data_IF_569594045633
#
_entry.id   IF_569594045633
#
_cell.length_a   1.000
_cell.length_b   1.000
_cell.length_c   1.000
_cell.angle_alpha   90.00
_cell.angle_beta   90.00
_cell.angle_gamma   90.00
#
_symmetry.space_group_name_H-M   'P 1'
#
loop_
_entity.id
_entity.type
_entity.pdbx_description
1 polymer ?
#
# COMPACT_ATOMS: atom_id res chain seq x y z
N UNK A 1 29.46 -40.98 33.07
CA UNK A 1 30.53 -42.28 33.26
C UNK A 1 31.00 -42.08 34.70
N UNK A 2 32.28 -41.07 34.68
CA UNK A 2 32.92 -41.48 36.37
C UNK A 2 32.44 -41.84 37.59
N UNK A 3 31.04 -40.67 37.64
CA UNK A 3 30.00 -41.33 38.89
C UNK A 3 29.59 -42.16 38.81
N UNK A 4 29.17 -42.73 37.67
CA UNK A 4 28.41 -44.26 37.90
C UNK A 4 29.86 -45.80 37.94
N UNK A 5 30.48 -45.05 37.51
CA UNK A 5 32.14 -46.18 37.83
C UNK A 5 32.18 -46.43 39.46
N UNK A 6 32.14 -45.03 40.00
CA UNK A 6 32.71 -44.74 41.41
C UNK A 6 31.19 -45.34 41.87
N UNK A 7 30.21 -45.09 41.76
CA UNK A 7 28.73 -45.58 42.55
C UNK A 7 28.88 -47.08 42.35
N UNK A 8 29.06 -47.84 41.24
CA UNK A 8 29.28 -49.18 40.77
C UNK A 8 30.52 -49.90 41.44
N UNK A 9 31.15 -48.98 42.06
CA UNK A 9 32.28 -49.19 43.35
C UNK A 9 33.20 -49.90 43.20
N UNK A 10 33.78 -48.89 41.83
CA UNK A 10 35.32 -48.56 41.27
C UNK A 10 35.79 -47.80 42.13
N UNK A 11 37.29 -47.57 42.57
CA UNK A 11 38.02 -46.76 42.96
C UNK A 11 38.53 -45.91 42.22
N UNK A 12 38.22 -44.70 43.06
CA UNK A 12 38.18 -43.34 42.37
C UNK A 12 39.66 -43.76 41.48
N UNK A 13 41.15 -44.05 42.14
CA UNK A 13 42.30 -44.50 41.46
C UNK A 13 42.68 -45.22 40.14
N UNK A 14 41.43 -46.21 40.24
CA UNK A 14 41.34 -47.33 39.04
C UNK A 14 40.50 -46.15 38.14
N UNK A 15 39.23 -45.79 38.33
CA UNK A 15 38.57 -44.88 37.39
C UNK A 15 39.49 -43.71 37.03
N UNK A 16 40.27 -43.21 37.28
CA UNK A 16 40.99 -42.21 36.77
C UNK A 16 42.50 -42.89 35.95
N UNK A 17 42.78 -43.82 35.85
CA UNK A 17 43.62 -44.86 35.24
C UNK A 17 43.17 -45.43 33.91
N UNK A 18 41.68 -46.15 34.36
CA UNK A 18 40.70 -46.52 33.35
C UNK A 18 40.66 -45.65 32.35
N UNK A 19 40.20 -44.53 32.60
CA UNK A 19 39.66 -43.24 31.98
C UNK A 19 40.76 -41.90 31.04
N UNK A 20 42.37 -42.27 31.55
CA UNK A 20 43.18 -41.58 31.37
C UNK A 20 42.87 -39.95 31.74
N UNK A 21 42.40 -39.83 32.75
CA UNK A 21 42.56 -38.66 33.62
C UNK A 21 43.12 -38.17 34.64
N UNK A 22 43.15 -37.42 35.12
CA UNK A 22 43.90 -36.51 36.58
C UNK A 22 43.09 -37.59 37.60
N UNK A 23 43.23 -37.30 38.92
CA UNK A 23 42.72 -37.91 40.40
C UNK A 23 41.85 -36.57 40.26
N UNK A 24 42.28 -35.68 40.50
CA UNK A 24 41.96 -34.69 40.97
C UNK A 24 40.39 -33.59 40.00
N UNK A 25 40.41 -34.16 38.72
CA UNK A 25 40.07 -34.30 37.96
C UNK A 25 38.25 -35.15 38.02
N UNK A 26 38.79 -36.56 38.47
CA UNK A 26 37.80 -37.73 39.22
C UNK A 26 36.85 -37.20 40.60
N UNK A 27 37.84 -36.26 40.91
CA UNK A 27 37.28 -35.59 42.56
C UNK A 27 36.60 -34.52 42.35
N UNK A 28 36.36 -33.64 41.39
CA UNK A 28 35.59 -32.69 40.85
C UNK A 28 34.86 -33.18 40.18
N UNK A 29 34.98 -34.31 39.90
CA UNK A 29 33.45 -34.63 38.98
C UNK A 29 32.33 -35.11 39.87
N UNK A 30 32.61 -35.39 40.65
CA UNK A 30 31.91 -36.44 42.25
C UNK A 30 31.65 -35.22 42.90
N UNK A 31 32.15 -34.43 43.12
CA UNK A 31 31.58 -33.04 43.95
C UNK A 31 31.06 -32.19 43.20
N UNK A 32 30.49 -32.02 42.19
CA UNK A 32 29.95 -31.34 41.60
C UNK A 32 29.10 -32.01 40.73
N UNK A 33 27.49 -31.72 40.76
CA UNK A 33 26.38 -32.23 40.13
C UNK A 33 26.28 -32.21 38.37
N UNK A 34 26.74 -30.95 37.86
CA UNK A 34 26.82 -30.57 36.55
C UNK A 34 28.48 -30.73 36.15
N UNK A 35 28.86 -30.70 34.87
CA UNK A 35 30.08 -30.81 33.98
C UNK A 35 30.54 -29.19 34.48
N UNK A 36 32.16 -29.67 35.07
CA UNK A 36 32.29 -28.21 35.41
C UNK A 36 32.65 -27.23 34.30
N UNK A 37 32.28 -25.93 34.85
CA UNK A 37 32.05 -25.07 33.87
C UNK A 37 33.48 -24.36 34.22
N UNK A 38 34.35 -23.70 32.83
CA UNK A 38 35.43 -22.80 33.45
C UNK A 38 35.29 -21.76 33.27
N UNK A 39 35.27 -21.41 34.16
CA UNK A 39 34.75 -19.80 34.32
C UNK A 39 36.16 -18.83 34.69
N UNK A 40 36.72 -18.14 33.87
CA UNK A 40 37.69 -17.21 33.72
C UNK A 40 37.21 -16.19 34.91
N UNK A 41 38.15 -15.83 35.26
CA UNK A 41 37.97 -14.67 36.57
C UNK A 41 37.89 -13.41 35.72
N UNK A 42 36.54 -12.53 35.86
CA UNK A 42 36.63 -11.35 35.05
C UNK A 42 38.09 -10.41 34.75
N UNK A 43 38.31 -10.28 33.51
CA UNK A 43 39.47 -9.40 33.75
C UNK A 43 39.36 -8.13 32.88
N UNK A 44 39.77 -6.39 33.29
CA UNK A 44 39.38 -5.57 33.36
C UNK A 44 39.94 -5.12 31.93
N UNK A 45 38.45 -5.04 31.28
CA UNK A 45 38.62 -4.12 29.70
C UNK A 45 38.62 -2.86 29.60
N UNK A 46 38.74 -2.69 28.03
CA UNK A 46 39.46 -1.13 27.82
C UNK A 46 37.94 -0.43 28.04
N UNK A 47 37.07 -1.15 28.37
CA UNK A 47 35.51 -0.16 28.68
C UNK A 47 35.51 0.12 30.05
N UNK A 48 36.15 -0.99 30.78
CA UNK A 48 35.86 -0.82 32.56
C UNK A 48 36.00 0.77 33.24
N UNK A 49 37.10 1.48 32.56
CA UNK A 49 37.06 2.44 33.16
C UNK A 49 36.00 3.44 33.00
N UNK A 50 35.71 3.61 31.74
CA UNK A 50 34.18 3.78 31.51
C UNK A 50 32.73 3.88 31.69
N UNK A 51 32.61 2.28 32.03
CA UNK A 51 31.52 1.77 32.43
C UNK A 51 30.67 2.29 33.67
N UNK A 52 31.04 3.41 35.08
CA UNK A 52 30.63 3.75 35.98
C UNK A 52 30.05 5.43 35.41
N UNK A 53 30.58 5.56 34.13
CA UNK A 53 30.10 6.83 33.88
C UNK A 53 29.01 6.61 32.31
N UNK A 54 29.26 5.31 31.98
CA UNK A 54 27.99 4.71 31.09
C UNK A 54 26.44 4.69 31.73
N UNK A 55 27.36 3.99 33.37
CA UNK A 55 25.93 3.36 34.09
C UNK A 55 25.12 4.97 34.33
N UNK A 56 26.16 5.84 34.96
CA UNK A 56 25.12 7.25 35.68
C UNK A 56 24.56 7.85 34.28
N UNK A 57 24.78 7.53 33.05
CA UNK A 57 24.20 8.37 31.88
C UNK A 57 22.99 7.04 31.37
N UNK A 58 22.73 6.10 31.46
CA UNK A 58 22.12 4.84 31.54
C UNK A 58 20.87 5.04 32.62
N UNK A 59 21.10 5.36 33.85
CA UNK A 59 20.28 5.55 34.84
C UNK A 59 19.27 7.16 34.72
N UNK A 60 19.37 8.27 33.81
CA UNK A 60 18.96 9.37 33.42
C UNK A 60 18.05 9.10 32.14
N UNK A 61 18.80 8.43 31.36
CA UNK A 61 18.73 8.49 30.36
C UNK A 61 18.60 7.03 29.46
N UNK A 62 18.13 5.95 29.95
CA UNK A 62 17.67 4.66 29.15
C UNK A 62 18.29 4.53 27.67
N UNK A 63 17.76 4.99 26.92
CA UNK A 63 17.36 4.90 25.69
C UNK A 63 18.45 5.84 24.84
N UNK A 64 19.25 6.65 25.60
CA UNK A 64 20.55 7.34 24.75
C UNK A 64 20.85 6.66 23.97
N UNK A 65 21.57 6.95 22.29
CA UNK A 65 22.16 6.31 21.33
C UNK A 65 24.05 5.76 22.04
N UNK A 66 24.19 4.64 21.86
CA UNK A 66 25.31 4.30 22.12
C UNK A 66 26.73 5.10 21.77
N UNK A 67 26.43 5.95 20.48
CA UNK A 67 27.34 6.53 20.15
C UNK A 67 27.12 7.96 20.56
N UNK A 68 26.36 8.14 21.14
CA UNK A 68 26.44 9.91 21.87
C UNK A 68 26.75 9.85 23.54
N UNK A 69 26.78 8.38 24.18
CA UNK A 69 26.91 7.92 25.59
C UNK A 69 28.48 7.88 24.77
N UNK A 70 29.19 7.39 24.03
CA UNK A 70 30.82 7.02 23.70
C UNK A 70 30.96 8.73 23.54
N UNK A 71 30.75 9.57 22.68
CA UNK A 71 30.94 11.05 22.64
C UNK A 71 31.26 11.52 24.14
N UNK A 72 30.28 11.51 25.10
CA UNK A 72 30.01 12.21 25.92
C UNK A 72 30.97 11.43 27.52
N UNK A 73 31.52 10.55 27.25
CA UNK A 73 32.59 9.38 28.39
C UNK A 73 33.56 10.01 28.07
N UNK A 74 34.14 10.74 26.47
CA UNK A 74 35.32 10.57 25.93
C UNK A 74 35.73 8.83 25.08
N UNK A 75 35.26 8.51 24.88
CA UNK A 75 35.51 7.09 23.73
C UNK A 75 36.49 7.59 23.13
N UNK A 76 37.55 6.51 23.18
CA UNK A 76 38.52 6.95 21.56
C UNK A 76 38.48 5.04 21.16
N UNK A 77 38.10 4.19 21.64
CA UNK A 77 38.10 2.62 21.36
C UNK A 77 37.38 2.09 19.58
N UNK A 78 37.33 1.20 19.65
CA UNK A 78 35.97 0.82 19.12
C UNK A 78 34.88 1.03 19.47
N UNK A 79 33.59 1.66 17.84
CA UNK A 79 32.65 2.21 18.62
C UNK A 79 32.38 0.71 18.67
N UNK A 80 31.94 -0.15 17.79
CA UNK A 80 31.34 -1.53 18.24
C UNK A 80 31.13 -2.10 19.11
N UNK A 81 32.68 -2.57 19.73
CA UNK A 81 33.18 -2.87 21.31
C UNK A 81 32.47 -1.98 22.18
N UNK A 82 32.31 -0.59 22.06
CA UNK A 82 31.64 -0.11 22.96
C UNK A 82 30.04 -0.12 22.96
N UNK A 83 29.52 -0.29 21.56
CA UNK A 83 28.05 -0.31 21.32
C UNK A 83 27.75 -1.94 22.28
N UNK A 84 28.30 -2.93 21.81
CA UNK A 84 27.92 -4.12 22.72
C UNK A 84 27.60 -3.99 24.32
N UNK A 85 29.21 -3.50 24.69
CA UNK A 85 28.81 -3.11 26.37
C UNK A 85 28.00 -2.24 26.65
N UNK A 86 26.98 -1.24 26.27
CA UNK A 86 26.17 -0.54 25.94
C UNK A 86 24.34 -1.75 26.35
N UNK A 87 24.63 -2.22 24.84
CA UNK A 87 23.99 -3.09 24.60
C UNK A 87 23.86 -4.49 25.86
N UNK A 88 25.03 -4.28 26.71
CA UNK A 88 24.83 -5.63 27.56
C UNK A 88 24.24 -4.68 28.85
N UNK A 89 24.46 -3.86 29.10
CA UNK A 89 24.34 -2.52 30.33
C UNK A 89 22.88 -2.20 30.20
N UNK A 90 22.57 -1.75 29.11
CA UNK A 90 20.88 -1.37 29.04
C UNK A 90 19.50 -2.15 29.95
N UNK A 91 19.65 -3.02 29.56
CA UNK A 91 18.75 -3.78 30.23
C UNK A 91 18.18 -3.43 31.61
N UNK A 92 19.47 -2.88 32.51
CA UNK A 92 19.35 -2.73 33.39
C UNK A 92 18.73 -1.64 33.92
N UNK A 93 18.84 -0.75 33.24
CA UNK A 93 18.09 0.61 33.30
C UNK A 93 17.07 0.86 32.59
N UNK A 94 16.17 -0.07 31.63
CA UNK A 94 15.30 0.23 30.80
C UNK A 94 14.70 -0.55 31.62
N UNK A 95 13.23 0.34 31.76
CA UNK A 95 11.84 0.00 32.65
C UNK A 95 11.47 -1.28 31.54
N UNK A 96 10.76 -2.97 31.74
CA UNK A 96 10.40 -3.70 31.22
C UNK A 96 9.04 -2.92 31.07
N UNK A 97 8.52 -3.09 29.18
CA UNK A 97 7.95 -3.06 28.77
C UNK A 97 6.77 -4.02 27.95
N UNK A 98 6.42 -4.59 28.84
CA UNK A 98 5.39 -6.21 28.87
C UNK A 98 4.31 -5.79 27.48
N UNK A 99 4.63 -6.37 26.77
CA UNK A 99 3.50 -6.35 25.60
C UNK A 99 2.59 -7.42 25.59
N UNK A 100 1.25 -7.83 25.99
CA UNK A 100 0.48 -8.74 25.93
C UNK A 100 0.60 -9.63 25.07
N UNK A 101 0.03 -10.57 24.70
CA UNK A 101 -0.59 -11.37 23.41
C UNK A 101 -1.71 -10.98 23.22
N UNK A 102 -1.91 -10.59 22.20
CA UNK A 102 -2.80 -10.17 21.06
C UNK A 102 -3.92 -11.37 20.60
N UNK A 103 -5.25 -12.06 21.76
CA UNK A 103 -6.02 -13.13 20.75
C UNK A 103 -7.11 -12.18 20.19
N UNK A 104 -7.32 -12.78 19.06
CA UNK A 104 -8.38 -11.83 18.13
C UNK A 104 -9.71 -13.00 18.38
N UNK A 105 -11.02 -12.43 18.56
CA UNK A 105 -11.98 -13.18 18.04
C UNK A 105 -12.16 -13.87 16.49
N UNK A 106 -12.89 -14.68 15.95
CA UNK A 106 -13.44 -14.75 14.57
C UNK A 106 -14.43 -13.82 14.35
N UNK A 107 -13.76 -13.60 13.35
CA UNK A 107 -14.43 -12.07 11.97
C UNK A 107 -14.03 -10.82 13.13
N UNK A 108 -13.38 -11.09 13.85
CA UNK A 108 -13.43 -9.72 14.70
C UNK A 108 -12.84 -8.52 13.98
N UNK A 109 -11.35 -8.72 13.48
CA UNK A 109 -10.81 -7.72 12.97
C UNK A 109 -9.94 -8.17 11.30
N UNK A 110 -9.80 -7.11 10.70
CA UNK A 110 -8.26 -7.71 9.55
C UNK A 110 -7.59 -6.40 9.69
N UNK A 111 -6.08 -6.44 9.61
CA UNK A 111 -4.89 -5.61 9.44
C UNK A 111 -4.89 -5.16 8.38
N UNK A 112 -5.04 -4.03 7.68
CA UNK A 112 -4.50 -3.92 6.44
C UNK A 112 -3.41 -3.02 6.59
N UNK A 113 -2.25 -3.00 5.26
CA UNK A 113 -1.07 -2.53 5.50
C UNK A 113 -0.63 -2.36 3.65
N UNK A 114 0.26 -1.26 3.96
CA UNK A 114 1.01 -1.17 2.74
C UNK A 114 2.51 -1.92 2.83
N UNK A 115 2.58 -2.53 2.04
CA UNK A 115 3.77 -3.09 1.46
C UNK A 115 4.72 -1.97 0.63
N UNK A 116 5.58 -1.93 0.11
CA UNK A 116 6.42 -1.68 -0.92
C UNK A 116 7.70 -2.52 -1.17
N UNK A 117 7.67 -3.46 -2.33
CA UNK A 117 8.94 -4.15 -2.60
C UNK A 117 9.97 -3.40 -3.04
N UNK A 118 10.87 -3.98 -2.63
CA UNK A 118 12.10 -3.03 -2.40
C UNK A 118 12.62 -3.07 -4.34
N UNK A 119 11.88 -3.91 -5.36
CA UNK A 119 11.55 -4.04 -6.46
C UNK A 119 11.28 -3.04 -7.14
N UNK A 120 11.68 -2.03 -8.77
CA UNK A 120 10.66 -1.18 -8.88
C UNK A 120 10.14 -2.21 -10.22
N UNK A 121 8.69 -2.32 -10.63
CA UNK A 121 8.02 -2.95 -11.15
C UNK A 121 8.03 -1.81 -12.64
N UNK A 122 8.05 -2.60 -14.42
CA UNK A 122 7.68 -2.08 -15.21
C UNK A 122 6.20 -2.00 -15.66
N UNK A 123 6.64 -0.08 -15.88
CA UNK A 123 5.07 0.21 -16.65
C UNK A 123 4.79 0.07 -18.32
N UNK A 124 3.51 0.59 -18.16
CA UNK A 124 3.36 0.63 -20.03
C UNK A 124 4.48 1.17 -20.86
N UNK A 125 4.95 2.33 -20.02
CA UNK A 125 5.90 3.17 -20.95
C UNK A 125 7.47 3.03 -20.98
N UNK A 126 7.40 2.02 -20.43
CA UNK A 126 8.47 1.17 -19.96
C UNK A 126 9.15 1.95 -18.80
N UNK A 127 8.81 2.39 -18.42
CA UNK A 127 9.86 3.04 -17.37
C UNK A 127 9.52 1.96 -16.12
N UNK A 128 10.32 2.01 -14.46
CA UNK A 128 10.10 1.70 -13.75
C UNK A 128 10.03 2.20 -12.33
N UNK A 129 9.10 1.48 -11.54
CA UNK A 129 8.83 2.48 -10.03
C UNK A 129 8.70 1.20 -8.79
N UNK A 130 8.26 2.31 -7.77
CA UNK A 130 7.85 1.74 -6.88
C UNK A 130 6.59 1.34 -6.20
N UNK A 131 5.80 0.29 -6.75
CA UNK A 131 4.28 0.61 -6.32
C UNK A 131 3.97 0.19 -5.07
N UNK A 132 2.87 0.26 -4.40
CA UNK A 132 2.46 -0.62 -2.94
C UNK A 132 1.52 -1.29 -3.22
N UNK A 133 1.49 -2.43 -2.57
CA UNK A 133 0.81 -3.34 -2.28
C UNK A 133 0.30 -3.33 -1.38
N UNK A 134 -1.07 -3.12 -1.29
CA UNK A 134 -2.72 -3.37 -0.57
C UNK A 134 -2.17 -5.00 0.14
N UNK A 135 -2.38 -5.03 1.66
CA UNK A 135 -2.12 -6.10 2.08
C UNK A 135 -3.20 -6.60 3.33
N UNK A 136 -4.43 -7.28 3.12
CA UNK A 136 -5.27 -7.62 4.32
C UNK A 136 -4.64 -8.95 4.82
N UNK A 137 -4.94 -9.09 6.48
CA UNK A 137 -4.27 -10.25 6.93
C UNK A 137 -5.81 -9.91 8.27
N UNK A 138 -6.70 -10.91 8.09
CA UNK A 138 -7.25 -11.50 8.90
C UNK A 138 -6.58 -11.75 10.11
N UNK A 139 -7.49 -10.90 11.24
CA UNK A 139 -6.59 -11.07 12.81
C UNK A 139 -6.47 -12.59 13.43
N UNK A 140 -7.71 -13.23 13.33
CA UNK A 140 -7.99 -14.56 13.93
C UNK A 140 -6.92 -15.88 13.49
N UNK A 141 -7.79 -16.02 11.65
CA UNK A 141 -6.87 -17.05 10.73
C UNK A 141 -5.91 -16.90 10.54
N UNK A 142 -5.20 -15.48 10.42
CA UNK A 142 -4.06 -14.77 9.87
C UNK A 142 -4.10 -15.46 8.34
N UNK A 143 -5.19 -15.41 7.82
CA UNK A 143 -5.49 -15.33 6.37
C UNK A 143 -4.90 -13.92 5.91
N UNK A 144 -4.64 -14.25 4.28
CA UNK A 144 -3.44 -12.85 3.67
C UNK A 144 -3.92 -12.92 2.65
N UNK A 145 -4.48 -11.38 2.35
CA UNK A 145 -4.96 -11.12 0.77
C UNK A 145 -3.85 -10.02 0.15
N UNK A 146 -3.89 -9.94 -0.86
CA UNK A 146 -2.86 -8.39 -1.19
C UNK A 146 -3.04 -8.55 -2.91
N UNK A 147 -2.74 -7.10 -2.77
CA UNK A 147 -2.69 -6.80 -4.44
C UNK A 147 -2.06 -5.21 -4.27
N UNK A 148 -1.07 -5.14 -5.89
CA UNK A 148 -0.30 -3.63 -5.97
C UNK A 148 -1.48 -3.09 -6.35
N UNK A 149 -1.25 -1.60 -6.37
CA UNK A 149 -2.03 -0.64 -6.53
C UNK A 149 -1.39 0.51 -7.07
N UNK A 150 -2.14 1.23 -8.08
CA UNK A 150 -1.24 2.30 -8.64
C UNK A 150 -0.61 3.63 -8.17
N UNK A 151 -1.72 3.80 -6.88
CA UNK A 151 -1.20 4.96 -6.19
C UNK A 151 -1.59 5.01 -4.29
N UNK A 152 -1.28 5.13 -3.41
CA UNK A 152 -1.51 5.06 -2.10
C UNK A 152 -2.78 6.24 -1.97
N UNK A 153 -3.65 6.63 -2.72
CA UNK A 153 -4.62 7.74 -2.96
C UNK A 153 -6.05 7.17 -2.14
N UNK A 154 -6.42 7.96 -1.53
CA UNK A 154 -7.84 6.79 -0.94
C UNK A 154 -8.70 6.77 -1.66
N UNK A 155 -8.94 7.06 -3.11
CA UNK A 155 -9.67 6.03 -4.04
C UNK A 155 -9.01 5.07 -4.03
N UNK A 156 -8.18 4.64 -4.58
CA UNK A 156 -7.60 3.69 -5.56
C UNK A 156 -7.07 2.53 -3.82
N UNK A 157 -6.90 3.47 -2.35
CA UNK A 157 -6.83 2.30 -1.27
C UNK A 157 -8.21 1.67 -1.02
N UNK A 158 -9.01 2.55 -1.15
CA UNK A 158 -10.51 2.10 -0.66
C UNK A 158 -11.24 1.21 -2.07
N UNK A 159 -10.80 1.42 -3.42
CA UNK A 159 -11.04 0.47 -4.46
C UNK A 159 -10.30 -1.24 -4.42
N UNK A 160 -9.19 -1.16 -3.76
CA UNK A 160 -8.48 -1.97 -3.59
C UNK A 160 -8.84 -3.01 -2.12
N UNK A 161 -9.15 -2.32 -0.90
CA UNK A 161 -9.85 -2.79 0.21
C UNK A 161 -11.35 -3.73 -0.37
N UNK A 162 -11.97 -2.80 -0.98
CA UNK A 162 -13.30 -3.44 -1.35
C UNK A 162 -13.56 -4.77 -2.27
N UNK A 163 -12.18 -4.70 -3.65
CA UNK A 163 -12.00 -5.70 -4.43
C UNK A 163 -11.33 -7.05 -3.55
N UNK A 164 -10.29 -6.89 -2.30
CA UNK A 164 -10.19 -8.09 -1.66
C UNK A 164 -11.18 -8.38 -0.62
N UNK A 165 -11.98 -7.53 -0.18
CA UNK A 165 -12.92 -7.87 0.30
C UNK A 165 -14.15 -8.73 -0.19
N UNK A 166 -14.28 -8.53 -1.53
CA UNK A 166 -14.83 -9.52 -2.47
C UNK A 166 -14.29 -10.68 -2.80
N UNK A 167 -13.08 -10.56 -3.03
CA UNK A 167 -12.61 -12.09 -2.54
C UNK A 167 -12.42 -12.61 -2.07
N UNK A 168 -12.44 -12.28 -0.38
CA UNK A 168 -12.73 -12.75 1.00
C UNK A 168 -14.41 -12.91 0.92
N UNK A 169 -15.03 -12.18 0.15
CA UNK A 169 -16.61 -12.66 0.59
C UNK A 169 -17.63 -12.78 1.47
N UNK A 170 -16.64 -11.94 2.95
CA UNK A 170 -17.11 -11.21 4.01
C UNK A 170 -16.72 -9.86 4.63
N UNK A 171 -16.90 -9.02 5.22
CA UNK A 171 -16.74 -7.76 5.78
C UNK A 171 -15.98 -8.05 7.54
N UNK A 172 -14.84 -7.71 7.84
CA UNK A 172 -14.51 -7.73 9.15
C UNK A 172 -15.52 -6.99 9.71
N UNK A 173 -15.86 -7.13 11.16
CA UNK A 173 -16.14 -6.05 12.14
C UNK A 173 -15.14 -4.74 11.82
N UNK A 174 -14.00 -5.10 11.95
CA UNK A 174 -13.27 -3.79 11.99
C UNK A 174 -11.81 -3.82 11.08
N UNK A 175 -11.47 -2.99 10.60
CA UNK A 175 -10.49 -2.87 9.56
C UNK A 175 -9.34 -2.32 10.48
N UNK A 176 -8.23 -2.18 10.73
CA UNK A 176 -7.13 -1.96 11.39
C UNK A 176 -6.12 -1.57 10.55
N UNK A 177 -5.69 -0.29 10.39
CA UNK A 177 -4.90 0.42 9.77
C UNK A 177 -3.69 1.17 10.74
N UNK A 178 -1.88 0.99 10.07
CA UNK A 178 -1.61 1.67 10.40
C UNK A 178 -1.78 3.78 10.29
N UNK A 179 -1.03 4.38 10.41
CA UNK A 179 -1.23 6.01 10.24
C UNK A 179 -0.94 5.81 8.76
N UNK A 180 -1.57 5.80 7.39
CA UNK A 180 -1.77 5.58 6.27
C UNK A 180 -2.40 7.10 5.85
N UNK A 181 -1.74 8.28 5.56
CA UNK A 181 -2.14 9.13 4.86
C UNK A 181 -3.59 9.34 4.08
N UNK A 182 -3.64 8.28 3.51
CA UNK A 182 -4.36 7.66 2.21
C UNK A 182 -6.17 7.58 2.98
N UNK A 183 -5.81 6.87 4.05
CA UNK A 183 -6.80 6.65 4.83
C UNK A 183 -6.98 7.83 6.18
N UNK A 184 -6.26 8.58 6.72
CA UNK A 184 -6.61 10.01 7.67
C UNK A 184 -4.92 10.36 8.17
N UNK A 185 -5.68 11.37 8.88
CA UNK A 185 -4.55 12.16 9.41
C UNK A 185 -5.09 12.38 11.24
N UNK A 186 -4.22 12.39 11.51
CA UNK A 186 -5.00 12.19 13.56
C UNK A 186 -6.04 11.81 13.88
N UNK A 187 -6.85 12.47 14.16
CA UNK A 187 -8.35 12.25 14.65
C UNK A 187 -9.10 12.07 13.28
N UNK A 188 -9.16 12.34 12.42
CA UNK A 188 -9.88 13.03 10.85
C UNK A 188 -9.72 11.90 9.82
N UNK A 189 -10.53 11.51 9.72
CA UNK A 189 -10.29 9.85 8.31
C UNK A 189 -10.41 11.37 7.06
N UNK A 190 -9.51 10.35 6.25
CA UNK A 190 -9.85 10.94 4.50
C UNK A 190 -11.20 11.15 4.02
N UNK A 191 -11.25 12.09 3.11
CA UNK A 191 -12.41 11.94 2.28
C UNK A 191 -13.28 10.51 1.75
N UNK A 192 -14.43 10.35 1.89
CA UNK A 192 -14.99 9.18 1.52
C UNK A 192 -14.92 8.09 2.33
N UNK A 193 -13.88 8.09 3.07
CA UNK A 193 -13.80 6.62 4.20
C UNK A 193 -14.85 6.80 4.92
N UNK A 194 -15.16 7.16 5.33
CA UNK A 194 -16.47 7.29 6.72
C UNK A 194 -17.91 6.44 5.88
N UNK A 195 -17.99 7.08 4.38
CA UNK A 195 -19.12 6.99 3.92
C UNK A 195 -18.65 4.99 3.25
N UNK A 196 -17.25 4.76 2.56
CA UNK A 196 -17.13 3.81 2.45
C UNK A 196 -17.32 2.72 3.77
N UNK A 197 -16.62 3.16 5.01
CA UNK A 197 -17.11 1.86 6.02
C UNK A 197 -18.59 1.53 6.76
N UNK A 198 -19.02 2.79 6.28
CA UNK A 198 -20.40 2.92 6.78
C UNK A 198 -21.45 2.14 5.96
N UNK A 199 -21.23 1.95 4.72
CA UNK A 199 -21.50 1.05 3.67
C UNK A 199 -21.17 -0.37 4.00
N UNK A 200 -20.09 -0.72 4.52
CA UNK A 200 -19.75 -1.71 5.28
C UNK A 200 -20.47 -2.61 6.21
N UNK A 201 -20.46 -1.02 7.09
CA UNK A 201 -20.93 -1.82 8.20
C UNK A 201 -19.85 -2.23 9.52
N UNK A 202 -18.73 -1.90 9.02
CA UNK A 202 -17.26 -2.17 9.54
C UNK A 202 -16.87 -0.98 10.26
N UNK A 203 -15.99 -1.09 11.41
CA UNK A 203 -15.13 0.23 12.05
C UNK A 203 -13.98 0.12 11.56
N UNK A 204 -13.40 0.91 11.37
CA UNK A 204 -12.32 1.51 10.96
C UNK A 204 -11.10 1.96 12.60
N UNK A 205 -10.17 1.40 12.58
CA UNK A 205 -9.62 1.36 14.41
C UNK A 205 -7.67 2.18 13.45
N UNK A 206 -7.44 3.30 13.40
CA UNK A 206 -5.96 3.65 12.96
C UNK A 206 -4.99 3.44 14.52
N UNK A 207 -4.19 2.78 14.18
CA UNK A 207 -3.13 2.74 15.14
C UNK A 207 -2.31 3.80 15.44
N UNK A 208 -2.30 3.83 17.37
CA UNK A 208 -1.47 5.03 17.56
C UNK A 208 -0.36 5.82 16.71
N UNK A 209 0.44 6.21 16.91
CA UNK A 209 1.53 6.52 16.17
C UNK A 209 3.18 6.02 17.04
N UNK A 210 3.79 5.13 16.47
CA UNK A 210 4.81 4.57 17.70
C UNK A 210 3.90 3.26 18.58
N UNK A 211 3.37 2.63 17.99
CA UNK A 211 2.32 1.09 19.05
C UNK A 211 3.83 -0.01 18.61
N UNK A 212 4.36 -0.13 19.38
CA UNK A 212 5.28 -1.80 18.76
C UNK A 212 4.81 -2.71 18.78
N UNK A 213 3.26 -3.03 19.60
CA UNK A 213 2.74 -4.35 19.78
C UNK A 213 1.76 -4.54 18.78
N UNK A 214 1.17 -3.45 18.15
CA UNK A 214 0.66 -3.55 16.77
C UNK A 214 1.60 -3.99 15.82
N UNK A 215 2.44 -3.07 15.90
CA UNK A 215 3.73 -3.01 14.73
C UNK A 215 4.51 -4.51 14.41
N UNK A 216 4.40 -5.18 15.59
CA UNK A 216 5.30 -6.54 15.42
C UNK A 216 5.20 -7.77 14.77
N UNK A 217 3.49 -7.29 14.38
CA UNK A 217 2.89 -8.56 13.37
C UNK A 217 2.80 -7.68 12.11
N UNK A 218 3.25 -6.86 11.44
CA UNK A 218 3.29 -5.87 10.13
C UNK A 218 4.60 -6.02 9.67
N UNK A 219 5.75 -5.48 10.39
CA UNK A 219 6.90 -5.54 10.17
C UNK A 219 7.75 -6.99 10.00
N UNK A 220 7.44 -7.76 10.57
CA UNK A 220 7.30 -9.71 10.04
C UNK A 220 6.72 -10.15 9.02
N UNK A 221 5.80 -9.67 8.66
CA UNK A 221 5.02 -9.92 7.56
C UNK A 221 5.91 -9.34 6.16
N UNK A 222 5.75 -7.97 6.19
CA UNK A 222 7.03 -7.06 4.95
C UNK A 222 8.20 -8.14 5.23
N UNK A 223 8.93 -8.26 6.14
CA UNK A 223 10.00 -9.33 5.63
C UNK A 223 9.89 -10.65 5.42
N UNK A 224 8.45 -10.99 5.70
CA UNK A 224 8.24 -12.09 4.76
C UNK A 224 8.04 -12.58 3.32
N UNK A 225 7.19 -11.32 3.06
CA UNK A 225 7.33 -11.01 1.55
C UNK A 225 8.50 -10.66 0.94
N UNK A 226 9.44 -10.17 1.32
CA UNK A 226 10.88 -9.69 0.82
C UNK A 226 11.98 -10.90 1.21
N UNK A 227 11.69 -11.85 1.45
CA UNK A 227 12.50 -13.13 2.63
C UNK A 227 11.62 -14.57 1.71
N UNK A 228 10.47 -14.29 1.34
CA UNK A 228 9.99 -15.90 0.60
C UNK A 228 8.94 -15.65 -0.65
N UNK A 229 8.48 -14.30 -1.11
CA UNK A 229 7.98 -14.54 -2.26
C UNK A 229 9.07 -13.71 -2.84
N UNK A 230 9.92 -12.75 -3.25
CA UNK A 230 10.84 -11.65 -3.82
C UNK A 230 11.82 -12.16 -4.66
N UNK A 231 12.52 -13.50 -3.66
CA UNK A 231 13.58 -14.16 -4.39
C UNK A 231 13.36 -15.19 -5.65
N UNK A 232 14.53 -14.81 -6.74
CA UNK A 232 14.19 -15.19 -7.68
C UNK A 232 13.30 -14.99 -8.63
N UNK A 233 12.54 -14.15 -8.76
CA UNK A 233 11.20 -13.60 -9.20
C UNK A 233 11.50 -12.45 -9.98
N UNK A 234 10.93 -12.39 -11.30
CA UNK A 234 11.06 -11.28 -12.42
C UNK A 234 9.74 -10.91 -12.49
N UNK A 235 9.26 -9.66 -12.48
CA UNK A 235 7.91 -9.06 -12.79
C UNK A 235 8.00 -7.92 -14.47
N UNK A 236 7.33 -8.81 -15.52
CA UNK A 236 6.76 -7.79 -16.12
C UNK A 236 5.90 -6.40 -16.83
N UNK A 237 4.90 -6.84 -15.16
CA UNK A 237 3.93 -5.88 -15.34
C UNK A 237 3.55 -5.62 -14.51
N UNK A 238 2.76 -4.52 -13.43
CA UNK A 238 2.23 -4.72 -12.14
C UNK A 238 0.79 -5.97 -12.33
N UNK A 239 -0.01 -6.16 -13.39
CA UNK A 239 -0.37 -7.45 -13.33
C UNK A 239 0.17 -8.71 -13.29
N UNK A 240 1.16 -8.50 -13.89
CA UNK A 240 2.22 -9.90 -13.60
C UNK A 240 2.14 -10.06 -12.33
N UNK A 241 2.54 -9.00 -11.83
CA UNK A 241 2.85 -9.37 -10.34
C UNK A 241 1.85 -9.44 -9.41
N UNK A 242 0.54 -9.33 -9.76
CA UNK A 242 -0.60 -9.66 -8.79
C UNK A 242 -0.65 -10.58 -9.63
N UNK A 243 -0.83 -11.05 -10.41
CA UNK A 243 -1.00 -12.91 -10.63
C UNK A 243 0.02 -13.52 -9.71
N UNK A 244 1.51 -13.31 -9.62
CA UNK A 244 2.34 -14.20 -9.25
C UNK A 244 2.11 -14.12 -7.88
N UNK A 245 1.66 -13.24 -7.05
CA UNK A 245 1.66 -12.40 -5.79
C UNK A 245 0.42 -13.48 -5.50
N UNK A 246 -1.12 -13.43 -6.14
CA UNK A 246 -2.00 -13.85 -5.33
C UNK A 246 -1.57 -15.96 -5.85
N UNK A 247 -1.54 -16.61 -6.16
CA UNK A 247 -0.62 -17.77 -6.53
C UNK A 247 0.23 -17.81 -5.21
N UNK A 248 1.15 -17.12 -5.24
CA UNK A 248 2.06 -17.54 -4.05
C UNK A 248 1.12 -16.95 -2.57
N UNK A 249 0.09 -15.90 -2.37
CA UNK A 249 -0.40 -16.15 -1.39
C UNK A 249 -1.69 -16.99 -0.94
N UNK A 250 -1.79 -17.89 -2.08
CA UNK A 250 -2.79 -18.99 -1.82
C UNK A 250 -1.55 -20.22 -1.39
N UNK A 251 -0.54 -20.60 -1.94
CA UNK A 251 0.32 -21.70 -1.06
C UNK A 251 0.60 -21.15 0.33
N UNK A 252 1.19 -19.51 0.61
CA UNK A 252 1.47 -19.21 2.23
C UNK A 252 0.16 -19.41 3.25
N UNK A 253 -0.86 -19.41 2.15
CA UNK A 253 -1.67 -19.68 3.26
C UNK A 253 -2.25 -21.14 3.82
N UNK A 254 -1.29 -21.81 3.06
CA UNK A 254 -1.61 -23.19 3.72
C UNK A 254 -0.40 -24.19 4.16
N UNK A 255 0.76 -22.93 4.32
CA UNK A 255 1.38 -23.48 5.46
C UNK A 255 1.07 -22.97 7.02
N UNK A 256 1.16 -23.99 8.18
CA UNK A 256 1.10 -24.04 9.22
C UNK A 256 2.12 -22.16 10.16
N UNK A 257 1.17 -21.81 10.45
CA UNK A 257 1.75 -20.51 11.25
C UNK A 257 2.16 -20.65 12.83
N UNK A 258 3.16 -20.97 13.31
CA UNK A 258 3.40 -20.77 14.64
C UNK A 258 2.69 -20.55 15.68
N UNK A 259 2.55 -19.28 15.24
CA UNK A 259 1.45 -18.40 16.23
C UNK A 259 -0.29 -18.79 16.65
N UNK A 260 -0.59 -19.35 15.67
CA UNK A 260 -1.46 -19.75 15.74
C UNK A 260 -1.76 -21.56 16.04
N UNK A 261 -0.25 -22.16 15.39
CA UNK A 261 -0.26 -23.43 15.22
C UNK A 261 -1.21 -24.54 14.24
N UNK A 262 -1.40 -23.84 12.96
CA UNK A 262 -2.27 -24.42 12.40
C UNK A 262 -2.35 -23.52 11.24
N UNK A 263 -3.11 -24.07 9.90
CA UNK A 263 -3.22 -23.45 8.82
C UNK A 263 -3.98 -22.11 8.23
N UNK A 264 -3.66 -20.68 7.68
CA UNK A 264 -4.87 -19.77 8.06
C UNK A 264 -5.93 -20.84 7.79
N UNK A 265 -5.87 -21.20 6.23
CA UNK A 265 -7.27 -21.66 5.41
C UNK A 265 -8.04 -22.62 6.17
N UNK A 266 -7.24 -23.43 7.26
CA UNK A 266 -8.50 -24.41 7.96
C UNK A 266 -8.90 -23.68 8.75
N UNK A 267 -8.67 -22.09 9.59
CA UNK A 267 -9.30 -21.11 10.51
C UNK A 267 -10.50 -20.20 9.63
N UNK A 268 -10.27 -20.23 8.24
CA UNK A 268 -10.86 -19.24 7.55
C UNK A 268 -12.58 -19.45 7.66
N UNK A 269 -12.82 -20.52 7.47
CA UNK A 269 -14.31 -20.51 7.59
C UNK A 269 -15.34 -20.11 8.87
N UNK A 270 -14.45 -20.29 9.77
CA UNK A 270 -14.85 -19.80 11.26
C UNK A 270 -14.92 -18.76 11.28
N UNK A 271 -13.47 -18.16 10.78
CA UNK A 271 -13.62 -16.60 10.69
C UNK A 271 -14.59 -15.67 10.17
N UNK A 272 -14.57 -16.66 8.55
CA UNK A 272 -15.86 -15.70 7.55
C UNK A 272 -17.17 -16.08 8.11
N UNK A 273 -17.78 -16.60 9.35
CA UNK A 273 -19.30 -17.18 9.64
C UNK A 273 -19.51 -16.44 10.62
N UNK A 274 -18.17 -15.46 11.07
CA UNK A 274 -18.86 -14.60 12.53
C UNK A 274 -18.69 -13.35 11.68
N UNK A 275 -17.95 -12.98 10.32
CA UNK A 275 -17.64 -11.51 9.63
C UNK A 275 -19.39 -11.33 9.27
N UNK A 276 -19.33 -10.13 8.68
CA UNK A 276 -20.27 -9.43 8.29
C UNK A 276 -20.81 -9.77 6.68
N UNK A 277 -21.54 -9.83 6.14
CA UNK A 277 -22.17 -10.26 4.99
C UNK A 277 -21.92 -8.78 4.28
N UNK A 278 -21.24 -9.38 2.98
CA UNK A 278 -20.82 -8.23 1.68
C UNK A 278 -22.00 -7.24 1.75
N UNK A 279 -22.21 -5.60 1.95
CA UNK A 279 -23.31 -4.86 0.84
C UNK A 279 -23.73 -5.29 -0.17
N UNK A 280 -25.40 -5.17 -0.16
CA UNK A 280 -26.09 -5.51 -1.54
C UNK A 280 -25.92 -4.61 -2.65
N UNK A 281 -25.34 -2.88 -2.42
CA UNK A 281 -24.76 -2.06 -2.65
C UNK A 281 -23.24 -2.00 -2.44
N UNK A 282 -21.80 -1.56 -3.48
CA UNK A 282 -20.91 -2.10 -3.75
C UNK A 282 -20.57 -0.46 -2.80
N UNK A 283 -19.88 -0.34 -1.77
CA UNK A 283 -19.14 0.94 -1.22
C UNK A 283 -18.62 2.14 -2.30
N UNK A 284 -19.19 3.10 -1.97
CA UNK A 284 -18.12 4.14 -3.15
C UNK A 284 -16.95 4.25 -2.72
N UNK A 285 -16.12 3.78 -3.97
CA UNK A 285 -14.40 3.38 -3.90
C UNK A 285 -14.11 4.17 -5.39
N UNK A 286 -12.95 4.17 -5.65
CA UNK A 286 -12.45 4.30 -6.90
C UNK A 286 -12.46 6.21 -6.85
N UNK A 287 -11.80 6.00 -8.20
CA UNK A 287 -12.28 7.79 -8.48
C UNK A 287 -13.05 8.35 -9.65
N UNK A 288 -13.68 8.91 -9.05
CA UNK A 288 -15.47 9.86 -9.55
C UNK A 288 -14.97 11.42 -9.44
N UNK A 289 -15.10 11.59 -10.41
CA UNK A 289 -15.63 13.14 -10.97
C UNK A 289 -16.51 13.66 -12.42
N UNK A 290 -17.56 14.44 -12.41
CA UNK A 290 -18.45 14.84 -13.09
C UNK A 290 -17.85 15.86 -13.97
N UNK A 291 -17.32 16.28 -15.57
CA UNK A 291 -16.44 17.34 -15.63
C UNK A 291 -17.16 17.40 -17.01
N UNK A 292 -17.29 19.13 -17.53
CA UNK A 292 -17.84 19.34 -18.64
C UNK A 292 -16.88 18.48 -19.92
N UNK A 293 -16.85 18.14 -20.87
CA UNK A 293 -16.03 17.42 -22.02
C UNK A 293 -15.20 18.71 -22.80
N UNK A 294 -14.13 18.61 -22.92
CA UNK A 294 -13.30 19.70 -23.23
C UNK A 294 -13.64 19.85 -24.73
N UNK A 295 -13.06 20.35 -25.94
CA UNK A 295 -13.13 20.75 -26.96
C UNK A 295 -11.80 19.84 -27.71
N UNK A 296 -11.27 20.02 -26.77
CA UNK A 296 -10.11 18.56 -27.25
C UNK A 296 -10.36 17.24 -27.00
N UNK A 297 -11.48 16.92 -25.85
CA UNK A 297 -12.13 15.80 -25.83
C UNK A 297 -11.62 14.36 -24.96
N UNK A 298 -10.74 14.78 -24.51
CA UNK A 298 -9.68 14.64 -23.04
C UNK A 298 -10.45 14.80 -21.82
N UNK A 299 -10.42 13.52 -21.23
CA UNK A 299 -10.66 13.63 -19.53
C UNK A 299 -8.95 13.51 -18.86
N UNK A 300 -8.41 13.89 -17.61
CA UNK A 300 -7.49 13.66 -16.90
C UNK A 300 -8.06 13.27 -15.11
N UNK A 301 -7.26 12.26 -15.93
CA UNK A 301 -7.21 10.89 -13.97
C UNK A 301 -5.91 11.25 -13.84
N UNK A 302 -5.51 11.82 -12.60
CA UNK A 302 -4.61 11.83 -12.24
C UNK A 302 -3.54 12.64 -13.04
N UNK A 303 -2.52 12.31 -13.68
CA UNK A 303 -1.56 12.91 -14.13
C UNK A 303 -1.81 12.42 -15.51
N UNK A 304 -2.53 11.35 -16.44
CA UNK A 304 -2.53 11.11 -17.43
C UNK A 304 -3.94 11.60 -18.18
N UNK A 305 -3.99 12.10 -19.56
CA UNK A 305 -5.43 12.33 -20.70
C UNK A 305 -5.67 11.07 -21.33
N UNK A 306 -6.89 10.98 -21.10
CA UNK A 306 -8.01 9.55 -22.07
C UNK A 306 -8.60 10.17 -22.91
N UNK A 307 -8.75 9.84 -24.21
CA UNK A 307 -9.58 10.38 -24.88
C UNK A 307 -11.31 10.01 -24.84
N UNK A 308 -11.83 10.66 -25.39
CA UNK A 308 -13.48 10.70 -24.97
C UNK A 308 -14.37 10.72 -26.35
N UNK A 309 -15.20 10.04 -26.96
CA UNK A 309 -16.17 10.37 -27.67
C UNK A 309 -16.32 12.07 -28.40
N UNK A 310 -15.67 12.35 -29.10
CA UNK A 310 -16.18 13.84 -29.62
C UNK A 310 -17.19 14.47 -30.07
N UNK A 311 -18.22 13.44 -30.21
CA UNK A 311 -19.60 13.64 -30.44
C UNK A 311 -20.07 14.16 -28.92
N UNK A 312 -19.66 14.44 -27.92
CA UNK A 312 -20.16 14.73 -26.62
C UNK A 312 -19.28 15.57 -26.11
N UNK A 313 -18.52 16.11 -26.73
CA UNK A 313 -18.03 17.58 -26.30
C UNK A 313 -19.48 18.43 -25.76
N UNK A 314 -18.53 19.46 -24.83
CA UNK A 314 -19.83 20.43 -23.97
C UNK A 314 -20.44 19.90 -23.37
N UNK A 315 -20.70 18.41 -23.08
CA UNK A 315 -21.74 17.65 -22.36
C UNK A 315 -21.08 17.47 -21.04
N UNK A 316 -22.31 17.67 -19.86
CA UNK A 316 -21.21 16.97 -18.65
C UNK A 316 -21.80 15.68 -18.88
N UNK A 317 -20.32 14.76 -18.31
CA UNK A 317 -19.91 13.37 -18.73
C UNK A 317 -19.66 12.92 -17.12
N UNK A 318 -19.70 11.61 -16.90
CA UNK A 318 -19.23 11.08 -15.60
C UNK A 318 -18.28 10.27 -15.78
N UNK A 319 -17.24 10.27 -15.24
CA UNK A 319 -15.62 9.69 -15.18
C UNK A 319 -15.44 8.82 -13.97
N UNK A 320 -15.56 7.76 -14.21
CA UNK A 320 -14.81 6.52 -13.14
C UNK A 320 -13.48 6.25 -13.38
N UNK A 321 -12.55 5.90 -12.45
CA UNK A 321 -11.53 5.18 -12.82
C UNK A 321 -11.59 4.04 -11.72
N UNK A 322 -10.88 2.65 -11.84
CA UNK A 322 -11.22 1.39 -11.46
C UNK A 322 -9.60 1.62 -11.11
N UNK A 323 -9.06 0.46 -10.71
CA UNK A 323 -7.56 -0.04 -10.69
C UNK A 323 -7.07 -0.24 -11.88
N UNK A 324 -7.83 -0.74 -13.16
CA UNK A 324 -7.53 -1.31 -14.26
C UNK A 324 -8.02 -0.47 -15.31
N UNK A 325 -9.26 0.31 -15.09
CA UNK A 325 -9.90 0.66 -16.57
C UNK A 325 -10.63 2.08 -16.05
N UNK A 326 -10.47 2.84 -17.01
CA UNK A 326 -10.95 4.11 -16.83
C UNK A 326 -12.60 3.94 -17.88
N UNK A 327 -13.70 4.57 -17.08
CA UNK A 327 -15.01 4.65 -17.83
C UNK A 327 -15.17 6.31 -18.07
N UNK A 328 -16.00 6.84 -18.99
CA UNK A 328 -16.85 8.03 -19.16
C UNK A 328 -18.03 7.84 -19.61
N UNK A 329 -18.99 8.23 -18.72
CA UNK A 329 -20.76 7.69 -19.09
C UNK A 329 -20.92 8.97 -19.40
N UNK A 330 -22.14 9.19 -20.62
CA UNK A 330 -23.08 9.83 -20.46
C UNK A 330 -24.56 9.91 -20.56
N UNK A 331 -25.15 10.03 -19.34
CA UNK A 331 -26.19 9.78 -19.02
C UNK A 331 -26.77 8.10 -18.62
N UNK A 332 -25.68 7.34 -18.15
CA UNK A 332 -25.29 6.41 -18.26
C UNK A 332 -24.68 5.17 -19.18
N UNK A 333 -24.78 6.08 -19.81
CA UNK A 333 -24.32 5.21 -21.69
C UNK A 333 -22.74 5.54 -21.53
N UNK A 334 -21.75 4.57 -22.22
CA UNK A 334 -20.75 4.41 -21.91
C UNK A 334 -19.81 5.25 -23.10
N UNK A 335 -19.11 6.21 -23.24
CA UNK A 335 -19.03 7.13 -24.28
C UNK A 335 -17.18 6.80 -24.50
N UNK A 336 -16.69 6.25 -23.86
CA UNK A 336 -15.31 6.05 -23.60
C UNK A 336 -14.61 4.74 -22.50
N UNK A 337 -14.03 4.04 -23.00
CA UNK A 337 -13.31 3.00 -22.28
C UNK A 337 -11.99 2.74 -22.39
N UNK A 338 -11.08 2.91 -21.59
CA UNK A 338 -9.79 2.69 -21.55
C UNK A 338 -9.24 1.78 -20.62
N UNK A 339 -8.05 1.11 -20.57
CA UNK A 339 -7.11 0.68 -19.68
C UNK A 339 -6.83 1.83 -19.04
N UNK A 340 -6.16 1.68 -18.02
CA UNK A 340 -6.15 2.79 -16.84
C UNK A 340 -4.38 2.40 -17.06
N UNK A 341 -3.64 3.69 -17.40
CA UNK A 341 -1.85 3.50 -17.42
C UNK A 341 -1.70 3.97 -15.71
N UNK A 342 -0.47 3.12 -15.18
CA UNK A 342 -0.09 3.53 -14.12
C UNK A 342 1.14 3.57 -14.19
N UNK A 343 1.74 4.54 -15.27
CA UNK A 343 2.74 5.61 -16.21
C UNK A 343 2.15 7.20 -15.95
N UNK A 344 2.72 8.03 -15.29
CA UNK A 344 2.49 9.31 -15.16
C UNK A 344 2.55 10.15 -16.20
N UNK A 345 1.64 10.77 -17.01
CA UNK A 345 1.61 12.42 -17.92
C UNK A 345 1.48 11.26 -19.27
N UNK A 346 1.11 10.07 -19.38
CA UNK A 346 0.60 9.39 -20.34
C UNK A 346 -1.12 9.92 -21.12
N UNK A 347 -1.28 9.69 -22.51
CA UNK A 347 -2.21 10.33 -23.53
C UNK A 347 -2.13 9.18 -24.19
N UNK A 348 -3.48 8.38 -23.91
CA UNK A 348 -4.30 7.34 -24.01
C UNK A 348 -5.30 7.75 -25.40
N UNK A 349 -5.11 7.52 -26.62
CA UNK A 349 -5.89 8.06 -27.21
C UNK A 349 -6.82 6.49 -28.15
N UNK A 350 -8.12 6.34 -28.13
CA UNK A 350 -8.35 5.69 -28.73
C UNK A 350 -8.79 6.40 -30.35
N UNK A 351 -8.25 5.48 -31.17
CA UNK A 351 -7.85 5.70 -33.30
C UNK A 351 -9.76 6.34 -33.60
N UNK A 352 -10.75 5.80 -32.65
CA UNK A 352 -12.11 6.04 -33.16
C UNK A 352 -12.72 7.30 -32.47
N UNK A 353 -12.46 7.41 -31.86
CA UNK A 353 -11.84 8.82 -31.20
C UNK A 353 -11.68 10.06 -31.95
N UNK A 354 -10.38 10.00 -32.48
CA UNK A 354 -9.60 10.40 -33.61
C UNK A 354 -10.72 10.74 -35.06
N UNK A 355 -11.12 9.43 -35.35
CA UNK A 355 -11.96 9.43 -36.58
C UNK A 355 -13.09 10.24 -36.73
N UNK A 356 -13.74 10.06 -35.55
CA UNK A 356 -15.12 11.15 -34.73
C UNK A 356 -14.80 12.71 -35.43
N UNK A 357 -13.78 13.04 -34.13
CA UNK A 357 -13.37 14.20 -34.73
C UNK A 357 -12.73 14.65 -35.66
N UNK A 358 -12.15 14.09 -36.60
CA UNK A 358 -12.27 14.74 -38.30
C UNK A 358 -13.05 15.03 -38.88
N UNK A 359 -14.05 13.87 -38.78
CA UNK A 359 -15.72 13.77 -39.43
C UNK A 359 -16.30 14.92 -38.81
N UNK A 360 -16.22 15.61 -37.52
CA UNK A 360 -17.10 16.23 -37.41
C UNK A 360 -16.06 18.27 -37.61
N UNK A 361 -14.90 18.04 -37.45
CA UNK A 361 -14.24 18.87 -38.16
C UNK A 361 -14.66 19.26 -39.07
N UNK A 362 -14.85 18.36 -40.54
CA UNK A 362 -15.31 18.57 -41.89
C UNK A 362 -16.74 19.30 -41.81
N UNK A 363 -17.75 18.50 -40.97
CA UNK A 363 -19.05 18.95 -40.99
C UNK A 363 -18.80 20.40 -40.67
N UNK A 364 -18.35 20.46 -39.28
CA UNK A 364 -18.54 21.72 -39.11
C UNK A 364 -18.21 23.09 -40.01
N UNK A 365 -16.81 22.71 -40.73
CA UNK A 365 -16.28 23.72 -42.21
C UNK A 365 -17.39 24.01 -42.86
N UNK A 366 -18.02 22.96 -42.81
CA UNK A 366 -18.94 23.02 -44.39
C UNK A 366 -20.33 23.54 -43.36
N UNK A 367 -20.16 24.95 -44.74
CA UNK A 367 -21.35 25.77 -44.95
C UNK A 367 -22.75 25.25 -44.22
N UNK A 368 -23.29 25.86 -43.29
CA UNK A 368 -24.80 24.73 -43.33
C UNK A 368 -26.03 24.54 -44.33
N UNK A 369 -26.49 23.59 -44.91
CA UNK A 369 -27.08 23.67 -46.00
C UNK A 369 -28.07 24.35 -45.90
N UNK A 370 -28.54 25.58 -46.65
CA UNK A 370 -29.35 26.24 -46.65
C UNK A 370 -30.99 25.64 -46.76
N UNK A 371 -31.25 25.29 -45.69
CA UNK A 371 -32.94 25.23 -46.63
C UNK A 371 -33.29 25.82 -47.49
N UNK A 372 -33.34 24.40 -48.37
CA UNK A 372 -34.53 24.93 -49.64
C UNK A 372 -35.64 25.26 -49.66
N UNK A 373 -35.65 27.23 -49.32
CA UNK A 373 -37.06 27.61 -49.14
C UNK A 373 -37.81 27.61 -50.36
N UNK A 374 -38.26 26.25 -50.80
CA UNK A 374 -39.30 25.92 -51.34
C UNK A 374 -40.52 27.20 -50.73
N UNK A 375 -40.26 28.06 -51.01
CA UNK A 375 -41.39 29.34 -51.00
C UNK A 375 -42.38 29.06 -52.00
N UNK A 376 -43.36 28.46 -51.76
CA UNK A 376 -44.47 28.24 -53.03
C UNK A 376 -44.93 29.12 -53.85
N UNK A 377 -44.97 30.15 -53.26
CA UNK A 377 -45.42 31.56 -53.68
C UNK A 377 -44.46 32.56 -53.32
N UNK A 378 -43.77 33.42 -54.27
CA UNK A 378 -43.29 34.81 -55.11
C UNK A 378 -43.28 35.94 -53.81
N UNK A 379 -42.43 35.68 -53.01
CA UNK A 379 -42.35 36.47 -51.86
C UNK A 379 -40.54 36.73 -51.60
N UNK A 380 -39.79 36.15 -52.71
CA UNK A 380 -38.20 36.99 -52.79
C UNK A 380 -38.70 38.61 -53.46
N UNK A 381 -39.21 39.13 -52.17
CA UNK A 381 -38.45 40.80 -52.74
C UNK A 381 -37.09 41.45 -53.09
N UNK A 382 -37.07 41.40 -53.95
CA UNK A 382 -35.96 42.46 -55.33
C UNK A 382 -35.11 42.96 -53.78
N UNK A 383 -34.56 43.22 -53.57
CA UNK A 383 -33.44 44.36 -52.25
C UNK A 383 -34.19 45.45 -52.58
N UNK A 384 -33.74 45.74 -54.19
CA UNK A 384 -34.59 47.13 -54.64
C UNK A 384 -35.78 47.62 -54.65
N UNK A 385 -36.65 46.61 -54.19
CA UNK A 385 -38.25 47.12 -53.36
C UNK A 385 -38.05 46.94 -52.23
N UNK A 386 -37.28 47.04 -50.93
CA UNK A 386 -36.85 47.45 -49.92
C UNK A 386 -36.59 49.06 -49.90
N UNK A 387 -35.06 49.03 -51.34
CA UNK A 387 -35.05 50.78 -50.91
C UNK A 387 -35.67 51.47 -51.66
N UNK A 388 -37.10 50.93 -53.02
CA UNK A 388 -37.59 51.48 -53.27
C UNK A 388 -38.98 52.02 -51.97
N UNK A 389 -39.11 50.60 -51.17
CA UNK A 389 -40.08 50.80 -50.21
C UNK A 389 -40.03 51.68 -49.39
N UNK A 390 -38.49 51.95 -48.76
CA UNK A 390 -38.07 53.02 -48.08
C UNK A 390 -37.23 54.33 -48.38
N UNK A 391 -37.50 54.65 -49.42
CA UNK A 391 -37.05 55.84 -50.31
C UNK A 391 -35.73 56.23 -50.26
N UNK A 392 -34.77 55.25 -50.59
CA UNK A 392 -33.56 54.91 -50.57
C UNK A 392 -32.92 55.34 -52.01
N UNK A 393 -33.70 55.21 -52.64
CA UNK A 393 -33.41 55.69 -54.45
C UNK A 393 -33.83 56.98 -55.11
N UNK A 394 -33.67 57.87 -54.20
CA UNK A 394 -33.35 59.57 -54.82
C UNK A 394 -32.48 60.04 -53.63
N UNK A 395 -31.58 60.41 -54.73
CA UNK A 395 -30.57 61.14 -54.29
C UNK A 395 -28.87 60.74 -54.27
N UNK A 396 -28.42 60.20 -54.92
CA UNK A 396 -27.16 60.45 -55.17
C UNK A 396 -26.68 60.60 -56.83
N UNK A 397 -26.70 61.46 -57.16
CA UNK A 397 -26.19 62.09 -58.39
C UNK A 397 -25.30 63.38 -58.11
N UNK A 398 -24.40 63.52 -57.73
CA UNK A 398 -23.36 64.49 -57.14
C UNK A 398 -21.65 63.96 -57.69
N UNK A 399 -21.46 64.83 -58.58
CA UNK A 399 -20.36 64.99 -59.18
C UNK A 399 -19.72 65.66 -57.88
N UNK A 400 -18.59 65.13 -57.60
CA UNK A 400 -17.28 65.64 -56.61
C UNK A 400 -16.39 65.02 -57.22
N UNK A 401 -15.14 66.18 -57.98
CA UNK A 401 -14.19 65.87 -58.36
C UNK A 401 -13.11 66.01 -56.92
N UNK A 402 -11.88 65.28 -56.93
CA UNK A 402 -10.86 65.67 -56.30
C UNK A 402 -10.35 66.99 -56.10
N UNK A 403 -9.59 67.14 -55.01
CA UNK A 403 -8.68 67.64 -54.80
C UNK A 403 -8.21 67.29 -53.56
#
# INVERSE_FOLDING_TARGET
MVRRLVADGVPQRQVARDLGIGRSTVARALASDRPPKYERAPVPTSFTPFEPRVRAILEEHPDMPATVIAERVGWTGSVTWFRDNVRRLRPEYRRPDPADRLSWAAGDAAQCDLWFPPRKIPLEDGSKTLLPVLVITTAHSRFMLGQMIPTRRTEDLLLATWELLQVLGRVPRRLIWDNEPGIGRGKRHAEGVASFTGTLATTLLRLPPRDPESKGVVERRNGFFETSFMPGRDFTSPADFNIQFCEWLTRANTRVVRTIKTRPVDLLDADKAAMLPLPPVPPPAGWMNRVRLGRDYYVRIDTSDYSVDPAVIGRLVDVTAGLERVQVRLHGRVVAGHDRVWARGQTVTDPAHVATAKRLREQFHQPPARPAHDCPDGLVRDLADYDRAFGLVEGFTGDGQVA
#
